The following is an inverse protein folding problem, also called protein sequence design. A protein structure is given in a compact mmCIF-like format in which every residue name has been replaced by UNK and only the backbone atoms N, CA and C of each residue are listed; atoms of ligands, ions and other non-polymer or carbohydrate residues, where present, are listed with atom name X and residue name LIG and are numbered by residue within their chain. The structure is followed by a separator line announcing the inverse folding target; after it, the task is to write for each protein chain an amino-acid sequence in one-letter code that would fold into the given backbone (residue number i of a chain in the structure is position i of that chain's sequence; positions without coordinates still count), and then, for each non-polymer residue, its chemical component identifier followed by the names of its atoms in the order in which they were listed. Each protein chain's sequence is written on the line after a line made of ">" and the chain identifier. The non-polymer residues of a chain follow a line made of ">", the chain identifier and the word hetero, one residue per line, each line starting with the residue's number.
data_IF_690595973791
#
_entry.id   IF_690595973791
#
_cell.length_a   1.000
_cell.length_b   1.000
_cell.length_c   1.000
_cell.angle_alpha   90.00
_cell.angle_beta   90.00
_cell.angle_gamma   90.00
#
_symmetry.space_group_name_H-M   'P 1'
#
loop_
_entity.id
_entity.type
_entity.pdbx_description
1 polymer ?
#
# COMPACT_ATOMS: atom_id res chain seq x y z
N UNK A 1 -2.72 -14.82 -3.74
CA UNK A 1 -3.55 -13.90 -3.43
C UNK A 1 -3.90 -12.84 -4.22
N UNK A 2 -5.23 -12.57 -4.33
CA UNK A 2 -5.87 -11.90 -5.11
C UNK A 2 -5.67 -10.14 -4.81
N UNK A 3 -5.57 -9.17 -5.79
CA UNK A 3 -6.14 -8.04 -5.70
C UNK A 3 -6.73 -7.11 -4.17
N UNK A 4 -7.65 -7.98 -3.95
CA UNK A 4 -8.56 -7.61 -2.89
C UNK A 4 -8.05 -7.93 -1.55
N UNK A 5 -7.28 -8.97 -1.62
CA UNK A 5 -6.45 -9.53 -0.50
C UNK A 5 -5.54 -8.67 -0.37
N UNK A 6 -4.91 -8.48 -0.98
CA UNK A 6 -3.35 -7.57 -1.30
C UNK A 6 -3.40 -6.19 -0.65
N UNK A 7 -4.62 -5.94 -0.74
CA UNK A 7 -5.02 -4.04 -0.34
C UNK A 7 -5.59 -4.38 1.10
N UNK A 8 -6.22 -5.19 1.70
CA UNK A 8 -6.82 -6.30 2.75
C UNK A 8 -5.36 -6.21 3.64
N UNK A 9 -4.64 -7.20 3.22
CA UNK A 9 -3.24 -7.24 4.42
C UNK A 9 -2.66 -5.77 4.21
N UNK A 10 -2.30 -5.45 3.11
CA UNK A 10 -1.66 -3.70 3.63
C UNK A 10 -2.39 -2.84 4.50
N UNK A 11 -3.41 -2.92 4.40
CA UNK A 11 -4.43 -1.99 5.62
C UNK A 11 -4.21 -2.87 7.10
N UNK A 12 -4.19 -3.76 7.11
CA UNK A 12 -4.10 -4.00 8.06
C UNK A 12 -2.46 -4.13 8.81
N UNK A 13 -1.36 -4.33 8.24
CA UNK A 13 -0.35 -3.61 8.55
C UNK A 13 -0.14 -2.85 8.50
N UNK A 14 -0.54 -1.35 8.05
CA UNK A 14 -0.47 -0.14 7.99
C UNK A 14 -1.39 0.31 9.45
N UNK A 15 -2.74 -0.25 9.84
CA UNK A 15 -3.01 0.11 11.08
C UNK A 15 -3.10 0.11 11.92
N UNK A 16 -1.58 -1.17 12.21
CA UNK A 16 -0.97 -1.07 13.49
C UNK A 16 -0.06 0.44 13.68
N UNK A 17 0.01 0.64 14.99
CA UNK A 17 1.60 1.77 15.09
C UNK A 17 2.76 0.84 14.84
N UNK A 18 3.19 1.84 14.33
CA UNK A 18 4.62 1.88 14.03
C UNK A 18 4.95 0.70 15.31
N UNK A 19 6.20 0.26 14.46
CA UNK A 19 7.34 -0.57 15.57
C UNK A 19 8.38 0.18 15.46
N UNK A 20 9.62 0.29 16.63
CA UNK A 20 10.85 0.66 16.59
C UNK A 20 11.85 0.26 15.62
N UNK A 21 11.62 -0.53 14.74
CA UNK A 21 12.16 -1.03 13.64
C UNK A 21 11.68 -0.14 11.99
N UNK A 22 10.16 -0.13 12.34
CA UNK A 22 9.62 0.53 11.40
C UNK A 22 10.24 1.62 11.12
N UNK A 23 10.35 2.63 12.16
CA UNK A 23 10.95 3.75 11.90
C UNK A 23 12.47 4.23 12.06
N UNK A 24 13.10 2.80 12.29
CA UNK A 24 14.61 2.96 11.54
C UNK A 24 14.97 2.71 10.56
N UNK A 25 13.63 1.98 9.81
CA UNK A 25 13.29 1.97 8.18
C UNK A 25 13.36 3.14 7.77
N UNK A 26 12.85 4.20 8.29
CA UNK A 26 12.49 5.75 7.52
C UNK A 26 10.85 5.74 7.71
N UNK A 27 10.23 4.97 8.32
CA UNK A 27 8.98 4.99 8.61
C UNK A 27 8.18 6.05 9.24
N UNK A 28 7.62 7.17 8.86
CA UNK A 28 6.86 8.25 9.49
C UNK A 28 5.21 7.76 9.68
N UNK A 29 4.74 8.16 11.17
CA UNK A 29 3.48 7.84 11.23
C UNK A 29 2.27 8.86 10.24
N UNK A 30 2.84 9.85 9.53
CA UNK A 30 2.46 10.42 8.61
C UNK A 30 2.65 9.63 7.23
N UNK A 31 3.41 9.06 6.52
CA UNK A 31 3.40 8.33 5.80
C UNK A 31 2.76 7.30 5.47
N UNK A 32 2.68 6.49 6.76
CA UNK A 32 2.01 5.25 6.75
C UNK A 32 0.62 5.52 7.03
N UNK A 33 0.17 6.45 7.31
CA UNK A 33 -1.34 7.21 7.74
C UNK A 33 -1.91 7.33 5.94
N UNK A 34 -0.67 8.54 4.97
CA UNK A 34 -0.98 8.47 4.02
C UNK A 34 -1.33 7.36 3.01
N UNK A 35 -0.12 6.39 3.05
CA UNK A 35 -0.30 4.91 2.52
C UNK A 35 -1.40 4.19 2.34
N UNK A 36 -1.99 3.85 3.89
CA UNK A 36 -3.20 3.37 4.84
C UNK A 36 -4.35 3.89 3.59
N UNK A 37 -4.57 5.53 3.72
CA UNK A 37 -5.74 6.11 3.50
C UNK A 37 -5.82 5.53 1.78
N UNK A 38 -4.37 5.90 0.78
CA UNK A 38 -5.00 5.35 -0.10
C UNK A 38 -5.11 4.37 -0.72
N UNK A 39 -4.69 3.35 0.04
CA UNK A 39 -4.51 1.61 -0.08
C UNK A 39 -5.87 1.69 0.09
N UNK A 40 -6.45 2.06 1.28
CA UNK A 40 -8.62 2.10 1.76
C UNK A 40 -9.54 2.84 0.36
N UNK A 41 -8.68 3.71 0.15
CA UNK A 41 -9.90 4.76 -0.97
C UNK A 41 -10.13 3.51 -2.42
N UNK A 42 -8.35 2.76 -2.61
CA UNK A 42 -8.30 1.94 -4.18
C UNK A 42 -9.34 0.35 -3.83
N UNK A 43 -9.10 0.06 -2.33
CA UNK A 43 -10.01 -0.86 -1.79
C UNK A 43 -11.49 -0.83 -1.69
N UNK A 44 -11.76 0.46 -1.68
CA UNK A 44 -13.49 0.66 -1.14
C UNK A 44 -13.89 1.03 -3.01
N UNK A 45 -12.94 1.72 -4.13
CA UNK A 45 -12.87 1.73 -5.38
C UNK A 45 -13.24 0.36 -5.75
N UNK A 46 -12.39 -0.86 -5.39
CA UNK A 46 -12.53 -2.09 -6.28
C UNK A 46 -13.80 -3.01 -5.91
N UNK A 47 -13.97 -2.19 -4.07
CA UNK A 47 -15.38 -3.29 -3.83
C UNK A 47 -16.50 -2.60 -4.12
N UNK A 48 -16.75 -1.11 -4.72
CA UNK A 48 -17.65 -0.47 -5.06
C UNK A 48 -18.16 -0.67 -6.52
N UNK A 49 -16.96 -0.73 -7.96
CA UNK A 49 -17.39 -1.21 -8.74
C UNK A 49 -16.81 -2.08 -9.46
N UNK A 50 -16.16 -3.26 -8.91
CA UNK A 50 -15.50 -4.28 -9.22
C UNK A 50 -14.28 -4.38 -9.75
N UNK A 51 -13.67 -5.46 -9.74
CA UNK A 51 -12.25 -5.56 -10.16
C UNK A 51 -12.24 -4.74 -11.60
N UNK A 52 -12.83 -4.93 -12.62
CA UNK A 52 -12.22 -3.62 -13.64
C UNK A 52 -11.74 -2.74 -13.35
N UNK A 53 -11.82 -2.15 -12.39
CA UNK A 53 -11.42 -0.48 -11.81
C UNK A 53 -10.07 -0.61 -11.52
N UNK A 54 -9.26 -1.63 -10.83
CA UNK A 54 -8.00 -1.94 -11.07
C UNK A 54 -7.34 -1.41 -12.26
N UNK A 55 -7.53 -1.56 -13.06
CA UNK A 55 -7.07 -0.62 -14.74
C UNK A 55 -6.78 1.09 -14.46
N UNK A 56 -8.10 1.18 -13.30
CA UNK A 56 -8.05 2.67 -13.34
C UNK A 56 -6.82 3.57 -12.21
N UNK A 57 -7.01 2.14 -11.26
CA UNK A 57 -6.09 2.52 -10.12
C UNK A 57 -4.47 2.67 -10.70
N UNK A 58 -3.74 3.91 -10.51
CA UNK A 58 -2.56 4.34 -10.38
C UNK A 58 -1.58 5.16 -9.47
N UNK A 59 -1.90 4.41 -8.25
CA UNK A 59 -0.74 4.58 -7.08
C UNK A 59 0.56 4.65 -7.11
N UNK A 60 1.22 5.61 -6.77
CA UNK A 60 2.91 5.60 -6.99
C UNK A 60 2.99 5.47 -5.41
N UNK A 61 3.00 4.73 -4.74
CA UNK A 61 3.50 4.37 -3.28
C UNK A 61 5.07 3.87 -3.30
N UNK A 62 5.53 3.56 -4.10
CA UNK A 62 6.99 3.24 -4.31
C UNK A 62 7.37 4.80 -4.22
N UNK A 63 7.38 5.79 -5.18
CA UNK A 63 7.86 7.11 -5.02
C UNK A 63 7.51 8.06 -3.88
N UNK A 64 6.48 7.43 -2.84
CA UNK A 64 6.10 8.03 -1.41
C UNK A 64 6.86 7.26 -1.19
N UNK A 65 6.99 6.02 -0.59
CA UNK A 65 8.66 5.45 0.25
C UNK A 65 10.01 6.35 -0.46
N UNK A 66 9.98 6.15 -1.79
CA UNK A 66 11.32 6.08 -1.89
C UNK A 66 12.07 8.51 -1.62
N UNK A 67 10.95 9.23 -2.00
CA UNK A 67 10.71 10.40 -1.56
C UNK A 67 11.36 10.32 -0.01
N UNK A 68 10.90 9.46 1.14
CA UNK A 68 10.85 9.54 2.51
C UNK A 68 12.17 8.86 2.98
N UNK A 69 12.87 8.06 1.83
CA UNK A 69 13.71 7.40 2.20
C UNK A 69 13.78 6.30 3.00
N UNK A 70 12.28 5.70 2.72
CA UNK A 70 12.07 4.66 3.61
C UNK A 70 12.81 3.03 2.92
N UNK A 71 13.74 2.29 3.93
CA UNK A 71 14.80 1.17 3.44
C UNK A 71 13.29 0.17 3.41
N UNK A 72 13.70 -0.86 2.40
CA UNK A 72 13.35 -2.16 2.78
C UNK A 72 13.23 -2.84 3.80
N UNK A 73 11.74 -3.10 4.21
CA UNK A 73 11.54 -4.48 5.30
C UNK A 73 9.81 -4.55 5.48
N UNK A 74 9.40 -5.49 6.28
CA UNK A 74 8.01 -5.72 6.59
C UNK A 74 7.22 -4.81 6.12
N UNK A 75 6.79 -3.47 6.54
CA UNK A 75 5.76 -2.88 6.12
C UNK A 75 6.22 -2.23 4.35
N UNK A 76 7.54 -2.18 4.04
CA UNK A 76 7.55 -1.87 2.60
C UNK A 76 7.58 -3.13 1.49
N UNK A 77 7.86 -4.33 2.09
CA UNK A 77 7.31 -5.10 1.23
C UNK A 77 5.56 -5.63 0.98
N UNK A 78 5.02 -5.54 2.10
CA UNK A 78 3.18 -5.16 2.45
C UNK A 78 3.17 -4.40 1.26
N UNK A 79 3.54 -3.26 1.30
CA UNK A 79 2.95 -1.76 0.67
C UNK A 79 3.53 -1.91 -1.02
N UNK A 80 4.81 -2.54 -1.29
CA UNK A 80 5.14 -2.97 -2.52
C UNK A 80 4.16 -4.11 -3.33
N UNK A 81 4.35 -5.49 -2.66
CA UNK A 81 3.01 -6.26 -2.95
C UNK A 81 1.86 -6.55 -3.36
N UNK A 82 1.05 -5.08 -2.51
CA UNK A 82 0.30 -4.28 -3.04
C UNK A 82 0.02 -3.29 -4.48
N UNK A 83 1.22 -2.58 -4.60
CA UNK A 83 1.17 -2.07 -4.88
C UNK A 83 1.22 -2.46 -6.46
N UNK A 84 2.22 -3.66 -6.71
CA UNK A 84 2.78 -4.60 -8.11
C UNK A 84 1.30 -5.12 -8.27
N UNK A 85 0.33 -5.81 -7.19
CA UNK A 85 -0.58 -6.21 -7.78
C UNK A 85 -2.10 -5.72 -8.73
N UNK A 86 -1.80 -4.33 -7.92
CA UNK A 86 -2.15 -2.89 -9.06
C UNK A 86 -1.57 -2.78 -10.13
N UNK A 87 -0.69 -2.82 -10.54
CA UNK A 87 -0.01 -2.44 -12.02
C UNK A 87 0.02 -4.30 -12.53
N UNK A 88 -0.09 -5.35 -11.91
CA UNK A 88 -0.47 -6.52 -12.95
C UNK A 88 -1.99 -6.38 -13.34
N UNK A 89 -2.55 -5.62 -12.81
CA UNK A 89 -3.74 -5.61 -13.31
C UNK A 89 -4.10 -4.66 -14.56
N UNK A 90 -3.41 -3.44 -14.58
CA UNK A 90 -3.33 -3.05 -15.84
C UNK A 90 -2.57 -3.78 -17.31
N UNK A 91 -2.36 -5.15 -17.08
CA UNK A 91 -1.63 -5.54 -18.07
C UNK A 91 -2.39 -6.77 -18.39
#
# INVERSE_FOLDING_TARGET
>A
MNLTEALDKAVAALKAPLEPTDREQGWTDDLRREIQEEISTNRSALRRHGPWMAAYLRPRLDEWMAREGVQPGRLHEVVMNAQTRITDAHT
#
